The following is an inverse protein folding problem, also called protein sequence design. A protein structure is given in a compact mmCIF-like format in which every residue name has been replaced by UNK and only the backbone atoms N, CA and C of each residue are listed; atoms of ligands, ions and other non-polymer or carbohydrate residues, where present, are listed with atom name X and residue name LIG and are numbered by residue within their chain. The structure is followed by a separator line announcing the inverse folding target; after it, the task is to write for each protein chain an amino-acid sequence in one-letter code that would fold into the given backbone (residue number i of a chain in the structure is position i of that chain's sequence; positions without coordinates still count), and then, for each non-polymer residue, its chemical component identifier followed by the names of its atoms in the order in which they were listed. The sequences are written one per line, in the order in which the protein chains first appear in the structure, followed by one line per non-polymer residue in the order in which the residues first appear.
data_IF_654672951949
#
_entry.id   IF_654672951949
#
_cell.length_a   1.000
_cell.length_b   1.000
_cell.length_c   1.000
_cell.angle_alpha   90.00
_cell.angle_beta   90.00
_cell.angle_gamma   90.00
#
_symmetry.space_group_name_H-M   'P 1'
#
loop_
_entity.id
_entity.type
_entity.pdbx_description
1 polymer ?
#
# COMPACT_ATOMS: atom_id res chain seq x y z
N UNK A 1 -11.72 -10.03 14.28
CA UNK A 1 -12.52 -9.92 13.15
C UNK A 1 -12.42 -11.49 12.46
N UNK A 2 -13.95 -11.86 13.71
CA UNK A 2 -13.84 -13.75 12.96
C UNK A 2 -14.69 -14.34 11.66
N UNK A 3 -13.47 -14.98 11.11
CA UNK A 3 -14.42 -15.06 9.45
C UNK A 3 -15.51 -16.55 10.03
N UNK A 4 -16.72 -16.03 9.13
CA UNK A 4 -17.34 -17.47 9.54
C UNK A 4 -17.28 -18.45 8.29
N UNK A 5 -17.17 -19.83 8.46
CA UNK A 5 -17.51 -20.92 7.47
C UNK A 5 -18.75 -21.07 6.57
N UNK A 6 -18.93 -20.42 5.84
CA UNK A 6 -20.08 -20.23 4.70
C UNK A 6 -20.52 -21.98 4.20
N UNK A 7 -21.47 -22.10 4.11
CA UNK A 7 -22.11 -23.39 2.99
C UNK A 7 -23.38 -23.22 2.95
N UNK A 8 -23.95 -22.33 2.62
CA UNK A 8 -25.64 -22.31 2.19
C UNK A 8 -25.44 -20.82 1.39
N UNK A 9 -26.35 -20.88 0.09
CA UNK A 9 -26.28 -19.57 -0.41
C UNK A 9 -27.40 -18.63 0.27
N UNK A 10 -28.22 -18.65 1.45
CA UNK A 10 -28.42 -17.99 2.52
C UNK A 10 -28.01 -16.98 3.06
N UNK A 11 -26.23 -17.48 3.08
CA UNK A 11 -25.17 -16.52 3.80
C UNK A 11 -25.14 -15.35 3.06
N UNK A 12 -25.11 -15.14 1.41
CA UNK A 12 -24.50 -14.54 0.95
C UNK A 12 -25.50 -13.13 0.37
N UNK A 13 -27.41 -13.12 1.25
CA UNK A 13 -28.42 -12.49 1.12
C UNK A 13 -28.19 -11.39 2.79
N UNK A 14 -27.11 -12.26 3.76
CA UNK A 14 -27.13 -11.91 4.81
C UNK A 14 -25.86 -10.93 4.61
N UNK A 15 -24.97 -11.59 3.91
CA UNK A 15 -23.85 -10.45 3.99
C UNK A 15 -23.78 -9.30 2.72
N UNK A 16 -24.68 -9.09 2.22
CA UNK A 16 -24.72 -8.20 1.06
C UNK A 16 -26.39 -7.40 1.82
N UNK A 17 -26.83 -7.42 2.71
CA UNK A 17 -27.04 -6.75 3.71
C UNK A 17 -26.22 -6.07 4.74
N UNK A 18 -25.42 -7.07 5.25
CA UNK A 18 -24.35 -6.43 6.33
C UNK A 18 -23.73 -5.47 5.90
N UNK A 19 -23.18 -5.72 4.54
CA UNK A 19 -22.28 -4.93 3.63
C UNK A 19 -23.12 -3.69 3.39
N UNK A 20 -24.26 -3.65 3.10
CA UNK A 20 -25.73 -2.50 2.26
C UNK A 20 -25.54 -1.42 3.62
N UNK A 21 -25.69 -2.01 5.06
CA UNK A 21 -25.56 -1.50 6.43
C UNK A 21 -24.19 -0.88 6.83
N UNK A 22 -23.16 -1.37 6.28
CA UNK A 22 -21.98 -0.82 6.75
C UNK A 22 -21.35 0.13 5.29
N UNK A 23 -22.01 0.87 3.84
CA UNK A 23 -22.01 1.42 3.67
C UNK A 23 -22.29 3.11 4.41
N UNK A 24 -21.67 3.86 4.32
CA UNK A 24 -21.87 5.22 4.65
C UNK A 24 -22.32 5.60 4.35
N UNK A 25 -23.54 6.41 4.89
CA UNK A 25 -24.57 7.36 4.17
C UNK A 25 -23.55 8.46 3.66
N UNK A 26 -24.20 8.76 2.43
CA UNK A 26 -23.54 9.92 1.97
C UNK A 26 -23.61 11.21 2.59
N UNK A 27 -22.42 11.55 2.96
CA UNK A 27 -22.87 12.94 4.20
C UNK A 27 -22.89 13.89 3.51
N UNK A 28 -24.28 14.24 4.05
CA UNK A 28 -24.87 15.90 3.38
C UNK A 28 -23.70 17.01 3.96
N UNK A 29 -22.61 17.24 3.01
CA UNK A 29 -22.12 18.74 3.10
C UNK A 29 -23.08 19.97 2.71
N UNK A 30 -22.61 21.04 3.14
CA UNK A 30 -23.21 22.35 2.53
C UNK A 30 -22.62 22.72 1.18
N UNK A 31 -23.36 23.29 0.43
CA UNK A 31 -23.37 23.51 -1.00
C UNK A 31 -22.18 24.89 -1.12
N UNK A 32 -21.64 25.20 -1.71
CA UNK A 32 -20.46 26.54 -1.80
C UNK A 32 -21.23 27.06 -3.02
N UNK A 33 -20.55 28.47 -3.55
CA UNK A 33 -20.89 28.92 -4.21
C UNK A 33 -21.16 28.48 -5.34
N UNK A 34 -19.53 27.78 -5.55
CA UNK A 34 -19.31 27.32 -6.88
C UNK A 34 -20.44 26.20 -7.61
N UNK A 35 -20.85 25.21 -6.18
CA UNK A 35 -21.45 24.46 -6.12
C UNK A 35 -23.19 24.87 -6.97
N UNK A 36 -23.57 25.86 -6.01
CA UNK A 36 -24.65 26.67 -6.90
C UNK A 36 -24.41 27.28 -8.16
N UNK A 37 -23.40 27.68 -8.38
CA UNK A 37 -22.95 28.06 -9.68
C UNK A 37 -23.19 27.20 -10.86
N UNK A 38 -22.84 26.19 -10.51
CA UNK A 38 -22.33 24.45 -11.20
C UNK A 38 -20.81 24.27 -12.37
N UNK A 39 -20.38 25.32 -11.47
CA UNK A 39 -18.54 25.80 -11.54
C UNK A 39 -17.60 24.88 -10.86
N UNK A 40 -18.41 23.66 -10.06
CA UNK A 40 -17.48 22.72 -9.19
C UNK A 40 -16.31 22.40 -10.00
N UNK A 41 -16.59 21.74 -11.04
CA UNK A 41 -15.34 20.67 -11.92
C UNK A 41 -15.37 21.28 -12.75
N UNK A 42 -15.54 22.51 -13.57
CA UNK A 42 -14.92 23.20 -14.83
C UNK A 42 -13.44 23.51 -14.73
N UNK A 43 -12.62 22.98 -15.10
CA UNK A 43 -11.29 22.78 -15.27
C UNK A 43 -10.74 24.63 -16.09
N UNK A 44 -11.33 25.09 -17.10
CA UNK A 44 -11.37 25.92 -17.57
C UNK A 44 -11.87 27.62 -16.44
N UNK A 45 -13.10 27.39 -16.11
CA UNK A 45 -13.12 28.13 -15.02
C UNK A 45 -12.47 27.83 -13.55
N UNK A 46 -12.47 27.24 -13.17
CA UNK A 46 -11.04 26.75 -11.88
C UNK A 46 -9.57 27.41 -12.51
N UNK A 47 -9.50 27.53 -13.36
CA UNK A 47 -8.35 27.92 -13.72
C UNK A 47 -8.03 29.90 -13.90
N UNK A 48 -9.38 30.30 -14.34
CA UNK A 48 -9.75 31.50 -14.27
C UNK A 48 -9.87 32.27 -12.71
N UNK A 49 -10.32 31.49 -11.92
CA UNK A 49 -10.29 31.52 -10.97
C UNK A 49 -8.73 32.02 -9.50
N UNK A 50 -8.00 30.55 -10.64
CA UNK A 50 -6.43 30.83 -10.02
C UNK A 50 -5.79 31.80 -10.60
N UNK A 51 -5.77 32.06 -11.60
CA UNK A 51 -5.11 33.52 -12.64
C UNK A 51 -6.27 34.68 -11.54
N UNK A 52 -6.76 34.91 -11.00
CA UNK A 52 -7.58 35.94 -10.22
C UNK A 52 -6.72 36.19 -9.03
N UNK A 53 -6.43 34.82 -8.22
CA UNK A 53 -5.56 34.90 -7.48
C UNK A 53 -3.96 34.68 -7.58
N UNK A 54 -3.70 34.65 -8.21
CA UNK A 54 -2.32 34.54 -9.16
C UNK A 54 -1.19 35.65 -9.11
N UNK A 55 -2.84 36.34 -9.64
CA UNK A 55 -2.48 38.71 -10.20
C UNK A 55 -2.37 39.11 -8.95
N UNK A 56 -1.04 39.47 -8.62
CA UNK A 56 -0.46 40.43 -7.56
C UNK A 56 -1.23 41.41 -7.56
N UNK A 57 -2.10 42.03 -8.60
CA UNK A 57 -2.24 43.43 -9.00
C UNK A 57 -4.16 43.44 -9.49
N UNK A 58 -4.11 42.32 -8.89
CA UNK A 58 -6.29 42.13 -8.78
C UNK A 58 -6.33 42.49 -7.51
N UNK A 59 -7.39 42.33 -7.30
CA UNK A 59 -8.45 43.66 -6.14
C UNK A 59 -8.94 42.41 -4.99
N UNK A 60 -7.71 41.54 -5.03
CA UNK A 60 -8.13 40.50 -4.05
C UNK A 60 -7.17 40.84 -2.49
N UNK A 61 -6.05 41.33 -2.54
CA UNK A 61 -5.48 42.12 -1.12
C UNK A 61 -4.66 41.26 -0.83
N UNK A 62 -4.26 39.82 -1.58
CA UNK A 62 -3.29 39.12 -0.83
C UNK A 62 -1.89 39.27 -1.76
N UNK A 63 -1.66 40.20 -2.75
CA UNK A 63 -0.33 40.42 -3.34
C UNK A 63 -0.10 38.92 -3.84
N UNK A 64 1.46 38.44 -3.81
CA UNK A 64 2.27 37.50 -4.37
C UNK A 64 1.84 36.24 -3.50
N UNK A 65 0.95 36.42 -2.55
CA UNK A 65 0.73 35.13 -1.45
C UNK A 65 0.29 33.97 -2.49
N UNK A 66 0.09 33.86 -3.07
CA UNK A 66 -0.32 32.87 -4.11
C UNK A 66 0.72 32.09 -4.87
N UNK A 67 1.51 32.84 -5.34
CA UNK A 67 2.92 32.83 -6.39
C UNK A 67 3.83 32.44 -5.32
N UNK A 68 3.74 32.85 -3.97
CA UNK A 68 4.66 32.64 -2.68
C UNK A 68 4.74 31.17 -2.28
N UNK A 69 3.55 31.13 -2.22
CA UNK A 69 2.75 29.48 -1.98
C UNK A 69 3.07 28.18 -2.63
N UNK A 70 2.88 28.52 -4.01
CA UNK A 70 2.98 27.51 -5.11
C UNK A 70 4.38 26.87 -5.01
N UNK A 71 5.46 28.58 -5.26
CA UNK A 71 6.41 28.20 -4.99
C UNK A 71 7.55 27.48 -3.53
N UNK A 72 7.26 27.44 -2.77
CA UNK A 72 7.13 26.60 -1.74
C UNK A 72 6.41 25.12 -1.88
N UNK A 73 4.93 25.20 -2.00
CA UNK A 73 4.84 23.70 -2.27
C UNK A 73 5.82 23.08 -3.80
N UNK A 74 5.86 23.51 -4.69
CA UNK A 74 6.46 22.75 -5.63
C UNK A 74 8.26 22.54 -4.75
N UNK A 75 8.73 23.13 -4.36
CA UNK A 75 10.16 23.06 -3.69
C UNK A 75 10.00 21.37 -2.85
N UNK A 76 9.02 21.62 -1.81
CA UNK A 76 8.69 20.60 -1.33
C UNK A 76 7.64 19.63 -1.96
N UNK A 77 7.43 19.48 -2.79
CA UNK A 77 6.96 18.47 -3.78
C UNK A 77 8.08 17.75 -4.65
N UNK A 78 9.45 18.45 -4.94
CA UNK A 78 10.03 18.22 -5.43
C UNK A 78 11.16 16.95 -5.05
N UNK A 79 11.59 16.10 -5.21
CA UNK A 79 12.45 15.09 -4.45
C UNK A 79 13.72 15.41 -4.51
N UNK A 80 13.99 15.18 -3.13
CA UNK A 80 15.05 15.44 -1.86
C UNK A 80 16.72 14.94 -2.89
N UNK A 81 16.33 13.57 -3.37
CA UNK A 81 17.19 13.00 -4.02
C UNK A 81 17.84 13.13 -5.40
N UNK A 82 16.80 13.81 -6.18
CA UNK A 82 17.15 14.64 -7.27
C UNK A 82 18.30 15.27 -7.76
N UNK A 83 18.84 14.89 -8.91
CA UNK A 83 19.95 16.01 -9.12
C UNK A 83 20.25 16.95 -9.16
N UNK A 84 18.68 17.76 -10.26
CA UNK A 84 18.27 18.54 -10.00
C UNK A 84 17.85 19.78 -9.17
N UNK A 85 17.35 19.23 -8.13
CA UNK A 85 16.89 19.44 -6.56
C UNK A 85 17.95 20.88 -5.87
N UNK A 86 19.00 21.39 -6.42
CA UNK A 86 20.11 22.65 -5.67
C UNK A 86 19.42 24.05 -7.35
N UNK A 87 19.28 23.49 -8.10
CA UNK A 87 18.86 24.10 -9.14
C UNK A 87 17.60 24.60 -9.20
N UNK A 88 16.61 23.98 -9.12
CA UNK A 88 15.11 23.87 -8.71
C UNK A 88 14.97 24.77 -7.66
N UNK A 89 15.66 25.06 -6.26
CA UNK A 89 15.79 25.64 -5.26
C UNK A 89 16.27 27.18 -5.46
N UNK A 90 17.63 27.07 -6.40
CA UNK A 90 17.76 28.27 -6.53
C UNK A 90 16.87 29.19 -7.66
N UNK A 91 16.28 28.42 -8.64
CA UNK A 91 15.08 29.22 -9.61
C UNK A 91 13.89 29.62 -9.06
N UNK A 92 13.68 28.78 -7.48
CA UNK A 92 12.20 29.68 -6.77
C UNK A 92 12.80 30.36 -6.09
N UNK A 93 14.19 30.64 -5.63
CA UNK A 93 14.73 31.87 -4.69
C UNK A 93 14.72 32.50 -5.58
N UNK A 94 14.84 32.89 -7.01
CA UNK A 94 14.92 33.80 -8.15
C UNK A 94 13.88 34.59 -8.17
N UNK A 95 12.71 33.56 -8.40
CA UNK A 95 11.26 33.78 -8.63
C UNK A 95 10.89 34.39 -7.54
N UNK A 96 10.98 33.99 -6.37
CA UNK A 96 10.21 34.42 -5.22
C UNK A 96 11.07 35.97 -4.94
N UNK A 97 12.00 35.93 -5.18
CA UNK A 97 13.03 37.46 -4.94
C UNK A 97 12.68 38.43 -5.98
N UNK A 98 12.36 38.01 -7.10
CA UNK A 98 11.85 39.31 -8.21
C UNK A 98 10.39 39.42 -8.37
N UNK A 99 9.97 38.40 -7.51
CA UNK A 99 8.40 38.69 -7.38
C UNK A 99 8.27 40.28 -6.55
N UNK A 100 8.61 40.29 -5.29
CA UNK A 100 8.98 41.05 -5.00
C UNK A 100 9.36 42.58 -5.22
N UNK A 101 9.93 42.65 -6.20
CA UNK A 101 10.44 43.93 -7.03
C UNK A 101 9.72 44.67 -8.00
N UNK A 102 8.33 44.02 -8.19
CA UNK A 102 8.22 44.45 -9.36
C UNK A 102 6.48 44.21 -9.94
N UNK A 103 5.94 45.35 -11.10
CA UNK A 103 4.94 45.64 -11.32
C UNK A 103 4.17 45.06 -12.68
N UNK A 104 4.92 44.10 -13.21
CA UNK A 104 5.06 43.58 -14.54
C UNK A 104 4.65 41.77 -14.81
N UNK A 105 4.23 41.43 -13.38
CA UNK A 105 3.64 40.48 -13.34
C UNK A 105 2.53 40.24 -14.46
N UNK A 106 2.49 39.12 -15.16
CA UNK A 106 1.28 38.78 -16.38
C UNK A 106 0.74 37.37 -15.86
N UNK A 107 -0.90 37.63 -15.58
CA UNK A 107 -1.25 36.22 -15.54
C UNK A 107 -2.29 35.87 -16.28
N UNK A 108 -2.00 35.27 -17.88
CA UNK A 108 -3.15 34.73 -19.00
C UNK A 108 -3.44 32.91 -18.43
N UNK A 109 -5.05 32.97 -19.19
CA UNK A 109 -5.16 31.60 -19.23
C UNK A 109 -5.15 30.93 -20.45
N UNK A 110 -5.58 29.68 -20.96
CA UNK A 110 -5.69 29.27 -22.05
C UNK A 110 -4.85 29.74 -23.42
N UNK A 111 -3.34 29.79 -22.80
CA UNK A 111 -2.77 30.07 -23.83
C UNK A 111 -2.18 28.98 -25.05
N UNK A 112 -2.54 29.39 -26.29
CA UNK A 112 -2.48 28.68 -27.09
C UNK A 112 -0.90 28.01 -27.42
N UNK A 113 -0.49 26.79 -27.15
CA UNK A 113 1.07 26.13 -28.02
C UNK A 113 0.31 25.20 -28.60
N UNK A 114 1.01 25.75 -30.26
CA UNK A 114 1.10 24.57 -31.26
C UNK A 114 -0.49 24.50 -31.44
N UNK A 115 -0.89 23.34 -30.99
CA UNK A 115 -2.74 22.87 -31.26
C UNK A 115 -3.34 21.97 -30.26
N UNK A 116 -2.57 23.14 -28.49
CA UNK A 116 -2.97 22.55 -27.06
C UNK A 116 -2.86 23.57 -26.67
N UNK A 117 -3.60 23.85 -25.38
CA UNK A 117 -3.69 25.22 -24.67
C UNK A 117 -2.99 25.21 -23.14
N UNK A 118 -1.98 25.62 -22.52
CA UNK A 118 -1.95 26.13 -21.33
C UNK A 118 -2.67 26.16 -20.54
N UNK A 119 -3.31 25.83 -19.55
CA UNK A 119 -4.28 26.17 -18.61
C UNK A 119 -4.20 27.35 -17.56
N UNK A 120 -2.78 27.79 -17.25
CA UNK A 120 -2.35 29.26 -16.63
C UNK A 120 -0.80 29.55 -17.21
N UNK A 121 -0.90 30.33 -17.32
CA UNK A 121 0.83 31.04 -17.27
C UNK A 121 0.90 32.20 -17.34
N UNK A 122 2.20 32.13 -16.19
CA UNK A 122 2.28 33.33 -15.31
C UNK A 122 3.73 33.75 -15.74
N UNK A 123 4.33 35.07 -16.03
CA UNK A 123 5.20 35.68 -16.67
C UNK A 123 5.94 37.01 -15.98
N UNK A 124 6.81 37.19 -15.50
CA UNK A 124 7.01 38.56 -15.15
C UNK A 124 8.76 39.03 -16.17
N UNK A 125 8.48 39.56 -16.00
CA UNK A 125 8.83 40.62 -17.65
C UNK A 125 9.49 42.17 -16.92
N UNK A 126 11.09 42.45 -17.47
CA UNK A 126 12.05 43.36 -16.84
C UNK A 126 11.47 44.55 -18.15
N UNK A 127 10.45 45.87 -17.07
CA UNK A 127 9.94 46.81 -18.05
C UNK A 127 11.35 47.82 -18.27
N UNK A 128 11.84 47.87 -19.27
CA UNK A 128 12.99 49.24 -19.73
C UNK A 128 12.37 50.28 -19.95
N UNK A 129 11.02 50.66 -19.07
CA UNK A 129 10.52 52.28 -19.70
C UNK A 129 9.85 52.58 -21.06
N UNK A 130 9.20 53.35 -20.64
CA UNK A 130 8.32 53.52 -21.62
C UNK A 130 8.41 53.89 -23.22
N UNK A 131 9.60 53.97 -23.64
CA UNK A 131 10.19 54.62 -25.05
C UNK A 131 11.28 53.37 -25.46
N UNK A 132 10.71 51.82 -25.11
CA UNK A 132 11.36 50.70 -25.87
C UNK A 132 10.13 49.76 -26.58
N UNK A 133 10.22 49.27 -27.65
CA UNK A 133 9.09 48.89 -28.52
C UNK A 133 8.61 47.47 -27.53
N UNK A 134 7.48 47.10 -27.21
CA UNK A 134 6.92 45.91 -26.32
C UNK A 134 7.40 44.83 -26.76
N UNK A 135 8.04 44.24 -28.23
CA UNK A 135 8.14 42.99 -28.11
C UNK A 135 9.80 42.61 -27.55
N UNK A 136 10.48 43.54 -26.76
CA UNK A 136 11.86 43.38 -26.18
C UNK A 136 12.07 43.04 -24.84
N UNK A 137 11.08 42.88 -24.14
CA UNK A 137 11.08 42.72 -22.65
C UNK A 137 11.40 41.61 -22.49
N UNK A 138 12.57 41.63 -21.33
CA UNK A 138 13.51 40.56 -21.42
C UNK A 138 12.54 39.50 -20.42
N UNK A 139 12.24 37.74 -20.42
CA UNK A 139 11.62 37.65 -19.30
C UNK A 139 12.49 37.18 -18.46
N UNK A 140 11.75 37.40 -16.97
CA UNK A 140 13.09 36.96 -15.62
C UNK A 140 12.29 35.45 -15.54
N UNK A 141 10.95 35.19 -15.65
CA UNK A 141 10.92 34.17 -15.01
C UNK A 141 9.55 33.55 -15.71
N UNK A 142 9.55 32.68 -15.70
CA UNK A 142 7.96 32.19 -15.91
C UNK A 142 7.50 30.93 -15.58
N UNK A 143 6.21 30.63 -15.21
CA UNK A 143 5.48 29.18 -14.53
C UNK A 143 4.33 29.00 -15.77
N UNK A 144 4.67 27.73 -16.04
CA UNK A 144 3.65 26.91 -16.55
C UNK A 144 2.32 26.20 -15.87
N UNK A 145 1.85 26.45 -15.79
CA UNK A 145 0.66 25.81 -14.59
C UNK A 145 -0.44 24.79 -15.17
N UNK A 146 -0.41 23.58 -15.14
CA UNK A 146 -1.51 22.65 -15.52
C UNK A 146 -2.60 22.42 -14.38
N UNK A 147 -3.46 22.33 -14.77
CA UNK A 147 -4.39 22.52 -13.64
C UNK A 147 -5.45 21.18 -14.30
N UNK A 148 -5.57 20.29 -13.11
CA UNK A 148 -6.16 19.06 -13.46
C UNK A 148 -7.22 18.80 -11.96
N UNK A 149 -8.63 18.50 -12.25
CA UNK A 149 -9.40 18.45 -11.49
C UNK A 149 -9.82 17.15 -11.34
N UNK A 150 -10.20 16.63 -12.63
CA UNK A 150 -10.43 15.21 -12.96
C UNK A 150 -9.90 14.51 -14.63
N UNK A 151 -9.50 15.40 -14.83
CA UNK A 151 -8.38 14.75 -16.00
C UNK A 151 -7.18 14.29 -15.59
N UNK A 152 -6.50 13.38 -16.45
CA UNK A 152 -5.18 12.79 -15.88
C UNK A 152 -4.63 14.01 -17.07
N UNK A 153 -3.21 13.50 -17.16
CA UNK A 153 -1.89 14.29 -17.74
C UNK A 153 -2.35 14.01 -19.53
N UNK A 154 -2.96 14.43 -20.39
CA UNK A 154 -2.91 13.55 -21.37
C UNK A 154 -2.06 14.15 -22.78
N UNK A 155 -1.98 15.43 -22.07
CA UNK A 155 -0.88 15.88 -22.98
C UNK A 155 0.48 15.74 -22.87
N UNK A 156 1.88 15.90 -23.15
CA UNK A 156 2.87 15.73 -23.52
C UNK A 156 3.38 16.89 -23.05
N UNK A 157 4.28 16.99 -21.76
CA UNK A 157 4.56 17.71 -20.67
C UNK A 157 6.09 18.72 -21.40
N UNK A 158 6.44 18.30 -22.56
CA UNK A 158 7.49 19.10 -23.21
C UNK A 158 6.74 19.66 -23.80
N UNK A 159 5.15 19.84 -24.52
CA UNK A 159 4.35 20.87 -25.34
C UNK A 159 4.21 21.98 -24.28
N UNK A 160 3.96 21.74 -23.43
CA UNK A 160 4.42 22.85 -22.09
C UNK A 160 5.00 23.73 -22.03
N UNK A 161 6.42 22.85 -21.91
CA UNK A 161 7.55 23.74 -21.48
C UNK A 161 7.97 24.65 -23.00
N UNK A 162 7.72 23.89 -24.01
CA UNK A 162 7.95 25.43 -25.18
C UNK A 162 7.42 26.36 -25.15
N UNK A 163 6.18 27.16 -23.98
CA UNK A 163 5.77 28.38 -24.14
C UNK A 163 6.87 29.00 -24.64
N UNK A 164 7.48 29.17 -24.19
CA UNK A 164 8.85 30.08 -24.03
C UNK A 164 10.55 29.57 -23.99
N UNK A 165 11.49 30.01 -24.07
CA UNK A 165 12.93 30.66 -23.72
C UNK A 165 12.87 30.56 -22.27
N UNK A 166 12.61 30.89 -21.65
CA UNK A 166 12.77 31.58 -20.02
C UNK A 166 13.68 30.46 -19.68
N UNK A 167 14.95 30.50 -18.97
CA UNK A 167 16.16 29.81 -18.14
C UNK A 167 15.46 29.51 -16.90
N UNK A 168 14.52 30.73 -16.20
CA UNK A 168 13.88 30.57 -14.86
C UNK A 168 12.37 30.42 -15.10
N UNK A 169 12.36 28.73 -15.02
CA UNK A 169 10.73 28.46 -15.76
C UNK A 169 10.65 27.08 -14.84
N UNK A 170 9.49 27.14 -14.03
CA UNK A 170 8.77 25.84 -13.65
C UNK A 170 7.50 25.59 -14.30
N UNK A 171 7.40 24.20 -14.13
CA UNK A 171 5.85 23.80 -14.41
C UNK A 171 5.13 22.65 -13.47
N UNK A 172 4.54 23.53 -12.29
CA UNK A 172 3.61 23.03 -11.50
C UNK A 172 2.59 22.24 -12.62
N UNK A 173 2.48 20.83 -11.98
CA UNK A 173 0.85 20.16 -12.18
C UNK A 173 -0.04 20.07 -10.97
N UNK A 174 -0.99 21.23 -11.03
CA UNK A 174 -2.21 21.47 -10.09
C UNK A 174 -3.23 20.68 -10.26
N UNK A 175 -3.12 19.19 -9.27
CA UNK A 175 -4.00 18.29 -8.88
C UNK A 175 -5.07 18.28 -7.81
N UNK A 176 -6.55 17.71 -7.88
CA UNK A 176 -6.74 17.17 -7.07
C UNK A 176 -6.25 15.85 -6.03
N UNK A 177 -5.72 14.97 -6.72
CA UNK A 177 -4.40 14.22 -6.17
C UNK A 177 -3.16 14.25 -6.54
N UNK A 178 -2.13 13.24 -5.42
CA UNK A 178 -1.12 13.12 -5.70
C UNK A 178 -0.75 12.24 -6.97
N UNK A 179 0.15 12.67 -8.04
CA UNK A 179 0.36 12.25 -9.57
C UNK A 179 1.50 10.73 -8.97
N UNK A 180 1.49 9.76 -10.05
CA UNK A 180 2.22 8.72 -9.64
C UNK A 180 3.57 9.75 -10.18
N UNK A 181 4.60 8.97 -9.19
CA UNK A 181 6.56 10.02 -9.43
C UNK A 181 6.52 9.57 -10.39
N UNK A 182 6.48 8.15 -11.01
CA UNK A 182 7.34 7.18 -12.18
C UNK A 182 7.04 8.49 -13.77
N UNK A 183 5.84 8.75 -13.17
CA UNK A 183 4.92 9.54 -14.43
C UNK A 183 5.92 11.22 -14.72
N UNK A 184 6.55 11.67 -13.16
CA UNK A 184 7.16 13.29 -13.17
C UNK A 184 8.40 12.97 -13.75
N UNK A 185 9.26 11.69 -13.08
CA UNK A 185 10.61 11.56 -12.97
C UNK A 185 11.22 11.11 -14.81
N UNK A 186 10.33 10.67 -15.30
CA UNK A 186 10.58 10.40 -16.76
C UNK A 186 10.83 11.90 -17.27
N UNK A 187 10.02 12.70 -17.00
CA UNK A 187 10.29 14.24 -17.71
C UNK A 187 11.15 15.23 -16.61
N UNK A 188 11.42 15.17 -15.51
CA UNK A 188 13.07 15.70 -14.89
C UNK A 188 14.01 15.03 -15.24
N UNK A 189 13.88 13.53 -16.33
CA UNK A 189 15.33 13.10 -16.73
C UNK A 189 15.45 13.81 -18.31
N UNK A 190 14.32 14.43 -18.43
CA UNK A 190 14.48 15.73 -19.62
C UNK A 190 14.94 17.02 -19.83
N UNK A 191 15.30 17.16 -18.47
CA UNK A 191 15.76 18.81 -17.78
C UNK A 191 14.52 19.21 -17.48
N UNK A 192 13.70 18.87 -17.05
CA UNK A 192 11.85 19.45 -17.06
C UNK A 192 11.79 19.70 -15.75
N UNK A 193 11.94 21.30 -15.53
CA UNK A 193 11.49 21.49 -13.98
C UNK A 193 10.06 21.15 -13.70
N UNK A 194 9.53 20.28 -13.36
CA UNK A 194 8.00 19.50 -13.22
C UNK A 194 8.03 18.64 -11.65
N UNK A 195 6.81 19.74 -10.94
CA UNK A 195 5.99 19.18 -9.44
C UNK A 195 4.97 18.98 -9.76
N UNK A 196 4.41 17.69 -9.18
CA UNK A 196 2.82 17.75 -8.40
C UNK A 196 2.61 18.68 -7.50
N UNK A 197 1.78 19.75 -7.67
CA UNK A 197 1.03 19.87 -6.01
C UNK A 197 -0.92 19.76 -5.98
N UNK A 198 -0.99 19.73 -5.47
CA UNK A 198 -2.63 19.21 -4.88
C UNK A 198 -2.77 20.71 -4.65
N UNK A 199 -4.03 20.89 -5.14
CA UNK A 199 -5.02 22.38 -4.92
C UNK A 199 -5.18 21.89 -3.08
N UNK A 200 -5.61 21.02 -2.66
CA UNK A 200 -5.53 21.11 -1.33
C UNK A 200 -4.07 21.50 -0.69
N UNK A 201 -3.05 21.10 -0.76
CA UNK A 201 -1.61 21.60 -0.56
C UNK A 201 -1.42 22.83 -0.51
N UNK A 202 -1.82 23.27 -2.14
CA UNK A 202 -1.76 25.26 -2.25
C UNK A 202 -2.37 26.17 -1.55
N UNK A 203 -3.84 25.40 -1.00
CA UNK A 203 -4.93 26.34 -0.45
C UNK A 203 -4.82 26.40 0.83
N UNK A 204 -3.88 25.22 1.84
CA UNK A 204 -3.75 25.28 2.85
C UNK A 204 -1.99 25.89 3.23
N UNK A 205 -1.31 25.89 2.18
CA UNK A 205 -0.23 26.86 2.52
C UNK A 205 -0.66 28.55 2.34
N UNK A 206 -1.48 28.76 0.95
CA UNK A 206 -2.01 30.21 0.94
C UNK A 206 -2.67 30.43 2.36
N UNK A 207 -3.74 29.92 3.07
CA UNK A 207 -4.31 30.05 4.16
C UNK A 207 -3.20 29.99 5.40
N UNK A 208 -2.12 28.95 5.60
CA UNK A 208 -1.29 29.91 6.62
C UNK A 208 -0.11 30.93 6.51
N UNK A 209 -0.39 31.44 5.61
CA UNK A 209 0.17 32.59 4.85
C UNK A 209 -0.20 33.74 5.92
N UNK A 210 -1.48 33.78 5.03
CA UNK A 210 -2.54 34.72 5.36
C UNK A 210 -2.97 34.94 7.00
N UNK A 211 -2.50 34.10 7.87
CA UNK A 211 -2.74 34.18 9.13
C UNK A 211 -2.02 35.20 10.12
N UNK A 212 -0.85 35.87 9.28
CA UNK A 212 -0.23 36.82 9.56
C UNK A 212 -0.75 38.54 9.06
N UNK A 213 -1.95 38.15 8.49
CA UNK A 213 -2.30 39.37 7.40
C UNK A 213 -3.56 39.49 7.75
N UNK A 214 -3.77 38.85 8.36
CA UNK A 214 -5.76 38.11 8.66
C UNK A 214 -6.57 39.69 8.43
N UNK A 215 -6.22 40.34 9.80
CA UNK A 215 -6.94 42.14 9.93
C UNK A 215 -6.92 42.87 8.61
N UNK A 216 -5.70 42.96 8.00
CA UNK A 216 -5.64 43.65 6.59
C UNK A 216 -6.82 43.10 5.21
N UNK A 217 -6.79 42.28 5.30
CA UNK A 217 -7.49 41.72 4.41
C UNK A 217 -8.98 42.19 4.37
N UNK A 218 -9.77 42.49 3.56
CA UNK A 218 -11.04 42.79 3.17
C UNK A 218 -11.79 41.67 3.72
N UNK A 219 -12.69 41.72 4.28
CA UNK A 219 -13.89 40.71 4.67
C UNK A 219 -14.32 40.01 3.27
N UNK A 220 -14.47 40.73 2.32
CA UNK A 220 -14.96 40.13 0.68
C UNK A 220 -14.20 38.98 0.30
N UNK A 221 -13.18 39.27 0.57
CA UNK A 221 -12.32 38.69 -0.21
C UNK A 221 -11.66 37.30 0.32
N UNK A 222 -11.64 37.45 1.83
CA UNK A 222 -11.40 36.53 2.85
C UNK A 222 -12.64 35.64 2.60
N UNK A 223 -13.99 35.72 2.34
CA UNK A 223 -14.99 34.97 2.06
C UNK A 223 -15.05 33.98 0.56
N UNK A 224 -14.59 35.22 0.23
CA UNK A 224 -14.01 34.84 -1.85
C UNK A 224 -13.36 33.26 -1.58
N UNK A 225 -12.06 33.64 -0.58
CA UNK A 225 -11.35 32.57 -0.62
C UNK A 225 -11.53 31.43 0.46
N UNK A 226 -12.45 31.41 1.01
CA UNK A 226 -12.77 30.95 2.19
C UNK A 226 -13.93 29.52 1.41
N UNK A 227 -14.57 30.36 0.62
CA UNK A 227 -15.66 29.48 -0.41
C UNK A 227 -14.84 28.78 -1.63
N UNK A 228 -13.48 29.55 -1.70
CA UNK A 228 -12.76 28.53 -3.10
C UNK A 228 -11.95 27.38 -1.95
N UNK A 229 -11.81 27.43 -1.27
CA UNK A 229 -10.60 26.76 0.02
C UNK A 229 -12.44 25.57 0.21
N UNK A 230 -13.27 25.73 0.53
CA UNK A 230 -14.36 24.49 0.63
C UNK A 230 -14.51 23.89 -0.42
N UNK A 231 -14.47 24.62 -2.00
CA UNK A 231 -14.30 23.69 -2.76
C UNK A 231 -13.32 22.97 -3.27
N UNK A 232 -12.28 23.58 -2.93
CA UNK A 232 -11.31 22.74 -3.19
C UNK A 232 -11.28 21.40 -2.43
N UNK A 233 -11.55 21.60 -0.86
CA UNK A 233 -11.80 20.23 -0.29
C UNK A 233 -12.98 19.61 -0.52
N UNK A 234 -13.91 20.15 -0.88
CA UNK A 234 -15.06 19.58 -1.57
C UNK A 234 -14.77 18.58 -2.90
N UNK A 235 -13.79 18.92 -3.67
CA UNK A 235 -14.00 18.19 -5.06
C UNK A 235 -12.82 17.28 -4.62
N UNK A 236 -11.72 17.20 -3.48
CA UNK A 236 -10.80 15.99 -3.04
C UNK A 236 -12.07 15.09 -2.70
N UNK A 237 -12.61 15.04 -1.44
CA UNK A 237 -13.34 14.76 -0.99
C UNK A 237 -14.51 13.48 -1.68
N UNK A 238 -14.58 14.27 -2.77
CA UNK A 238 -15.87 13.73 -4.40
C UNK A 238 -15.02 13.17 -4.93
N UNK A 239 -13.79 13.09 -5.82
CA UNK A 239 -13.04 12.18 -6.35
C UNK A 239 -12.66 10.94 -5.12
N UNK A 240 -12.37 10.73 -3.92
CA UNK A 240 -11.72 10.19 -3.02
C UNK A 240 -13.00 9.02 -3.01
N UNK A 241 -14.36 9.58 -3.06
CA UNK A 241 -15.43 9.04 -3.39
C UNK A 241 -15.57 7.75 -4.71
N UNK A 242 -15.73 8.55 -5.65
CA UNK A 242 -15.52 8.35 -6.80
C UNK A 242 -14.64 6.82 -7.32
N UNK A 243 -13.44 7.02 -6.34
CA UNK A 243 -12.45 5.78 -6.94
C UNK A 243 -12.63 4.77 -5.53
N UNK A 244 -13.86 4.95 -4.42
CA UNK A 244 -13.89 4.01 -3.12
C UNK A 244 -15.15 3.39 -4.15
N UNK A 245 -16.13 3.78 -5.00
CA UNK A 245 -16.87 3.54 -5.97
C UNK A 245 -17.01 2.51 -6.80
N UNK A 246 -15.57 3.16 -7.66
CA UNK A 246 -14.93 2.14 -9.20
C UNK A 246 -14.48 0.56 -8.92
N UNK A 247 -13.61 0.70 -7.52
CA UNK A 247 -13.07 -0.27 -6.69
C UNK A 247 -14.07 -1.01 -6.10
N UNK A 248 -15.09 -0.82 -5.62
CA UNK A 248 -16.50 -1.42 -4.95
C UNK A 248 -17.26 -2.35 -6.07
N UNK A 249 -17.07 -1.40 -7.30
CA UNK A 249 -17.84 -2.23 -8.68
C UNK A 249 -16.93 -3.02 -8.93
N UNK A 250 -15.65 -2.92 -9.22
CA UNK A 250 -14.75 -4.03 -9.20
C UNK A 250 -14.93 -5.18 -8.96
N UNK A 251 -14.81 -5.10 -7.25
CA UNK A 251 -14.71 -5.89 -6.68
C UNK A 251 -16.71 -6.62 -6.61
N UNK A 252 -17.29 -6.34 -6.76
CA UNK A 252 -18.47 -6.74 -7.01
C UNK A 252 -18.81 -7.90 -8.42
N UNK A 253 -18.15 -7.25 -9.20
CA UNK A 253 -18.08 -7.77 -10.48
C UNK A 253 -17.04 -9.20 -10.43
N UNK A 254 -16.15 -9.07 -9.54
CA UNK A 254 -14.96 -10.37 -9.29
C UNK A 254 -15.34 -11.17 -8.26
N UNK A 255 -16.83 -10.82 -7.51
CA UNK A 255 -17.44 -11.29 -6.04
C UNK A 255 -16.98 -12.91 -6.45
N UNK A 256 -17.73 -13.57 -7.60
CA UNK A 256 -17.40 -14.99 -7.99
C UNK A 256 -16.06 -15.37 -8.08
N UNK A 257 -14.99 -14.19 -8.59
CA UNK A 257 -13.75 -15.21 -9.24
C UNK A 257 -13.49 -15.02 -7.18
N UNK A 258 -13.29 -14.30 -6.57
CA UNK A 258 -12.87 -13.94 -5.02
C UNK A 258 -13.56 -15.38 -4.42
N UNK A 259 -15.04 -15.76 -4.57
CA UNK A 259 -15.63 -17.25 -3.68
C UNK A 259 -14.98 -18.29 -4.17
N UNK A 260 -14.55 -18.30 -5.52
CA UNK A 260 -13.88 -19.30 -6.15
C UNK A 260 -12.57 -19.52 -5.39
N UNK A 261 -11.94 -18.79 -5.70
CA UNK A 261 -10.52 -19.04 -5.36
C UNK A 261 -10.36 -19.54 -3.39
N UNK A 262 -11.60 -18.71 -2.87
CA UNK A 262 -11.65 -19.11 -1.02
C UNK A 262 -11.98 -20.59 -0.98
N UNK A 263 -12.82 -21.14 -2.10
CA UNK A 263 -13.35 -22.52 -2.13
C UNK A 263 -12.19 -23.11 -2.35
N UNK A 264 -11.28 -22.64 -3.26
CA UNK A 264 -10.03 -23.62 -3.38
C UNK A 264 -8.79 -23.50 -2.60
N UNK A 265 -9.04 -22.42 -1.77
CA UNK A 265 -7.71 -22.39 -0.73
C UNK A 265 -8.67 -23.47 0.31
N UNK A 266 -10.02 -23.25 0.68
CA UNK A 266 -10.63 -24.53 1.62
C UNK A 266 -10.56 -25.57 1.30
N UNK A 267 -10.60 -25.92 0.32
CA UNK A 267 -10.29 -27.89 -0.41
C UNK A 267 -9.11 -27.96 -0.18
N UNK A 268 -7.79 -27.02 -0.74
CA UNK A 268 -6.21 -27.57 -0.52
C UNK A 268 -6.27 -27.91 0.82
N UNK A 269 -6.19 -26.68 1.92
CA UNK A 269 -6.37 -26.57 3.48
C UNK A 269 -7.27 -28.14 3.85
N UNK A 270 -8.19 -28.24 3.29
CA UNK A 270 -8.67 -29.67 3.76
C UNK A 270 -7.81 -30.67 3.66
N UNK A 271 -7.66 -30.70 2.07
CA UNK A 271 -6.78 -31.57 1.47
C UNK A 271 -5.04 -32.17 1.75
N UNK A 272 -4.58 -31.07 2.58
CA UNK A 272 -3.24 -30.92 3.11
C UNK A 272 -3.53 -31.32 5.04
N UNK A 273 -4.71 -31.00 5.19
CA UNK A 273 -4.84 -32.05 6.87
C UNK A 273 -5.19 -33.37 6.80
N UNK A 274 -6.19 -33.32 5.76
CA UNK A 274 -6.51 -34.72 5.90
C UNK A 274 -5.15 -35.94 5.37
N UNK A 275 -4.38 -35.57 4.22
CA UNK A 275 -3.65 -36.36 3.87
C UNK A 275 -2.54 -36.21 4.97
N UNK A 276 -2.20 -35.34 5.82
CA UNK A 276 -0.76 -35.54 6.64
C UNK A 276 -1.83 -36.51 7.92
N UNK A 277 -3.22 -36.20 8.10
CA UNK A 277 -3.60 -36.60 9.34
C UNK A 277 -3.72 -38.51 8.81
N UNK A 278 -4.03 -38.91 7.46
CA UNK A 278 -3.94 -40.10 7.45
C UNK A 278 -2.25 -40.90 7.26
N UNK A 279 -1.85 -39.95 7.28
CA UNK A 279 -0.39 -40.50 7.05
C UNK A 279 0.10 -41.02 8.51
N UNK A 280 -0.25 -40.31 9.38
CA UNK A 280 0.06 -40.01 10.62
C UNK A 280 -1.04 -41.51 11.75
N UNK A 281 -2.26 -41.42 10.97
CA UNK A 281 -3.29 -42.88 11.17
C UNK A 281 -2.71 -43.75 10.95
N UNK A 282 -2.17 -44.01 9.59
CA UNK A 282 -1.42 -45.71 8.87
C UNK A 282 -0.14 -46.04 9.93
N UNK A 283 0.93 -44.84 10.29
CA UNK A 283 1.44 -45.23 11.25
C UNK A 283 0.98 -45.41 12.97
N UNK A 284 -0.28 -45.67 13.35
CA UNK A 284 -0.70 -45.80 14.26
C UNK A 284 -1.04 -44.51 15.55
N UNK A 285 -0.73 -43.14 15.07
CA UNK A 285 -0.74 -42.09 15.62
C UNK A 285 -2.40 -41.96 15.38
N UNK A 286 -2.87 -41.04 16.80
CA UNK A 286 -4.19 -40.18 15.89
C UNK A 286 -4.39 -39.12 16.38
N UNK A 287 -4.38 -38.08 15.77
CA UNK A 287 -5.02 -36.43 15.79
C UNK A 287 -5.98 -36.40 16.77
N UNK A 288 -4.66 -35.57 17.72
CA UNK A 288 -5.83 -34.94 18.70
C UNK A 288 -6.21 -33.39 17.98
N UNK A 289 -8.00 -33.29 18.05
CA UNK A 289 -8.67 -32.18 17.87
C UNK A 289 -8.45 -31.11 18.52
N UNK A 290 -7.14 -30.25 18.13
CA UNK A 290 -7.73 -28.70 18.68
C UNK A 290 -8.43 -27.98 18.33
N UNK A 291 -9.78 -28.27 18.81
CA UNK A 291 -11.49 -27.28 18.46
C UNK A 291 -10.82 -25.83 17.36
N UNK A 292 -9.92 -25.57 17.48
CA UNK A 292 -9.53 -24.38 16.37
C UNK A 292 -8.62 -24.03 15.65
N UNK A 293 -7.76 -25.39 15.38
CA UNK A 293 -6.55 -24.85 14.00
C UNK A 293 -6.30 -25.90 13.04
N UNK A 294 -6.97 -25.40 11.87
CA UNK A 294 -6.20 -26.22 10.51
C UNK A 294 -5.01 -26.24 10.37
N UNK A 295 -4.46 -25.03 11.26
CA UNK A 295 -2.64 -24.75 11.11
C UNK A 295 -1.72 -26.17 11.24
N UNK A 296 -2.46 -25.98 12.71
CA UNK A 296 -1.38 -26.82 13.60
C UNK A 296 -2.41 -28.18 14.34
N UNK A 297 -1.58 -29.33 14.25
CA UNK A 297 -1.89 -30.80 14.66
C UNK A 297 -1.00 -31.11 16.05
N UNK A 298 -1.88 -31.53 16.49
CA UNK A 298 -1.24 -32.58 17.62
C UNK A 298 -0.84 -34.52 17.40
N UNK A 299 -0.18 -34.91 16.59
CA UNK A 299 -0.83 -36.92 16.58
C UNK A 299 -0.17 -37.34 17.78
N UNK A 300 -0.82 -38.29 18.65
CA UNK A 300 0.08 -38.79 19.47
C UNK A 300 0.15 -40.43 19.17
N UNK A 301 0.70 -41.24 19.85
CA UNK A 301 1.01 -41.97 19.67
C UNK A 301 -0.67 -43.33 20.55
N UNK A 302 -0.97 -44.04 19.90
CA UNK A 302 -2.60 -44.65 19.76
C UNK A 302 -2.65 -46.28 20.06
N UNK A 303 -1.64 -47.08 19.26
CA UNK A 303 -1.51 -48.67 19.11
C UNK A 303 0.84 -48.72 18.85
N UNK A 304 0.39 -49.93 19.14
CA UNK A 304 1.98 -50.75 18.65
C UNK A 304 1.79 -51.16 16.96
N UNK A 305 2.79 -50.80 16.66
CA UNK A 305 2.99 -50.36 14.92
C UNK A 305 3.78 -51.17 14.82
N UNK A 306 3.89 -52.01 14.31
CA UNK A 306 5.57 -52.53 13.61
C UNK A 306 6.57 -51.71 13.79
N UNK A 307 6.42 -50.70 12.77
CA UNK A 307 7.55 -49.44 12.61
C UNK A 307 8.12 -49.08 13.96
N UNK A 308 7.62 -49.23 14.74
CA UNK A 308 8.11 -48.69 16.24
C UNK A 308 8.50 -49.71 17.19
N UNK A 309 8.57 -51.13 16.38
CA UNK A 309 9.91 -52.42 17.14
C UNK A 309 11.09 -52.06 17.16
N UNK A 310 11.64 -50.82 16.40
CA UNK A 310 12.93 -50.19 17.10
C UNK A 310 13.16 -49.56 18.77
N UNK A 311 12.06 -49.14 18.50
CA UNK A 311 11.56 -48.48 20.29
C UNK A 311 10.87 -49.90 21.59
N UNK A 312 10.64 -51.03 20.69
CA UNK A 312 10.38 -52.73 21.87
C UNK A 312 10.58 -52.41 23.48
N UNK A 313 11.72 -51.75 23.66
CA UNK A 313 13.04 -51.70 24.91
C UNK A 313 12.12 -50.74 25.33
N UNK A 314 11.32 -49.42 25.12
CA UNK A 314 10.66 -48.66 25.31
C UNK A 314 9.31 -48.75 26.25
N UNK A 315 8.94 -48.64 27.60
CA UNK A 315 6.90 -48.92 28.17
C UNK A 315 6.09 -48.55 27.41
N UNK A 316 5.33 -48.90 27.31
CA UNK A 316 4.09 -48.22 26.88
C UNK A 316 3.38 -46.98 27.32
N UNK A 317 4.25 -46.77 28.69
CA UNK A 317 4.01 -45.34 29.11
C UNK A 317 4.91 -44.42 28.73
N UNK A 318 6.33 -44.78 28.51
CA UNK A 318 7.08 -43.90 27.62
C UNK A 318 6.40 -43.07 26.54
N UNK A 319 5.71 -43.99 25.68
CA UNK A 319 5.50 -44.37 24.35
C UNK A 319 4.15 -43.37 24.60
N UNK A 320 3.24 -43.64 25.57
CA UNK A 320 2.22 -42.77 25.47
C UNK A 320 2.66 -41.23 25.81
N UNK A 321 4.02 -40.88 26.58
CA UNK A 321 4.48 -39.66 26.87
C UNK A 321 5.15 -39.28 25.05
N UNK A 322 5.19 -39.21 24.52
CA UNK A 322 5.43 -39.09 22.67
C UNK A 322 4.84 -38.81 22.20
N UNK A 323 4.88 -37.79 21.10
CA UNK A 323 3.84 -36.60 20.41
C UNK A 323 4.75 -36.10 19.20
N UNK A 324 4.08 -35.61 18.04
CA UNK A 324 4.57 -34.61 17.19
C UNK A 324 3.35 -33.61 17.25
N UNK A 325 3.94 -32.38 17.04
CA UNK A 325 3.34 -31.09 16.34
C UNK A 325 3.95 -30.85 15.32
N UNK A 326 2.77 -31.07 14.27
CA UNK A 326 2.63 -30.62 12.69
C UNK A 326 2.03 -29.25 12.70
N UNK A 327 2.98 -28.36 12.07
CA UNK A 327 2.38 -27.33 11.37
C UNK A 327 2.25 -27.00 9.65
N UNK A 328 1.09 -26.72 9.28
CA UNK A 328 0.60 -27.38 8.19
C UNK A 328 0.52 -26.17 7.21
N UNK A 329 0.90 -25.12 7.72
CA UNK A 329 1.60 -23.31 6.68
C UNK A 329 2.69 -24.16 5.98
N UNK A 330 3.86 -24.34 6.61
CA UNK A 330 5.13 -24.68 5.55
C UNK A 330 4.80 -26.03 4.22
N UNK A 331 3.81 -26.63 4.57
CA UNK A 331 3.63 -27.76 3.35
C UNK A 331 2.64 -26.83 2.47
N UNK A 332 1.33 -25.44 2.82
CA UNK A 332 0.84 -25.12 1.92
C UNK A 332 2.02 -24.02 1.26
N UNK A 333 3.10 -23.39 1.74
CA UNK A 333 3.27 -22.26 1.46
C UNK A 333 5.02 -22.33 0.55
N UNK A 334 5.33 -23.31 1.01
CA UNK A 334 6.75 -23.78 1.03
C UNK A 334 7.27 -25.37 0.51
N UNK A 335 6.28 -25.99 0.50
CA UNK A 335 6.43 -27.28 -0.01
C UNK A 335 7.27 -27.96 1.24
N UNK A 336 6.99 -27.42 2.41
CA UNK A 336 7.88 -28.48 3.46
C UNK A 336 7.56 -28.75 4.51
N UNK A 337 7.70 -30.26 5.09
CA UNK A 337 7.23 -30.54 6.03
C UNK A 337 7.76 -30.29 7.10
N UNK A 338 7.03 -29.95 8.61
CA UNK A 338 8.00 -29.46 9.08
C UNK A 338 7.09 -29.93 10.30
N UNK A 339 7.61 -30.90 11.32
CA UNK A 339 7.41 -31.70 12.91
C UNK A 339 8.25 -31.50 13.71
N UNK A 340 7.78 -31.09 14.97
CA UNK A 340 8.37 -31.19 15.82
C UNK A 340 8.02 -32.39 16.69
N UNK A 341 8.89 -33.81 16.92
CA UNK A 341 8.60 -34.39 17.71
C UNK A 341 9.17 -34.05 19.40
N UNK A 342 8.14 -34.28 20.21
CA UNK A 342 8.55 -33.83 21.27
C UNK A 342 7.89 -34.79 22.79
N UNK A 343 8.02 -34.76 23.70
CA UNK A 343 7.77 -34.86 24.97
C UNK A 343 6.65 -34.60 25.77
N UNK A 344 5.89 -34.90 26.07
CA UNK A 344 4.64 -34.22 26.87
C UNK A 344 4.15 -34.84 28.08
N UNK A 345 4.39 -34.32 28.87
CA UNK A 345 4.08 -34.88 30.62
C UNK A 345 2.73 -33.40 31.48
N UNK A 346 1.86 -34.16 31.86
CA UNK A 346 0.92 -33.21 32.18
C UNK A 346 1.84 -33.16 34.16
N UNK A 347 2.43 -33.32 34.22
CA UNK A 347 3.23 -33.16 35.69
C UNK A 347 4.95 -33.54 35.24
N UNK A 348 5.29 -32.48 35.37
CA UNK A 348 7.12 -32.30 35.57
C UNK A 348 7.44 -32.99 34.05
N UNK A 349 8.46 -32.27 33.15
CA UNK A 349 9.09 -32.87 32.55
C UNK A 349 10.62 -33.44 32.16
N UNK A 350 10.75 -33.05 33.30
CA UNK A 350 12.04 -32.91 33.93
C UNK A 350 12.62 -34.07 34.27
N UNK A 351 12.00 -35.03 35.06
CA UNK A 351 12.18 -36.09 35.44
C UNK A 351 12.20 -37.79 34.81
N UNK A 352 11.93 -37.38 33.22
CA UNK A 352 11.85 -38.32 32.19
C UNK A 352 12.30 -37.53 30.96
N UNK A 353 12.23 -36.82 30.64
CA UNK A 353 13.65 -35.58 29.92
C UNK A 353 14.90 -36.29 29.48
N UNK A 354 15.28 -35.73 30.42
CA UNK A 354 16.88 -36.46 30.55
C UNK A 354 17.16 -37.77 30.07
N UNK A 355 16.28 -38.80 30.26
CA UNK A 355 16.59 -40.48 30.07
C UNK A 355 15.82 -40.58 28.24
N UNK A 356 14.92 -39.83 28.19
CA UNK A 356 14.30 -40.20 27.00
C UNK A 356 15.28 -39.29 25.79
N UNK A 357 15.87 -37.82 26.16
CA UNK A 357 16.22 -37.45 25.02
C UNK A 357 17.85 -37.97 25.13
N UNK A 358 18.01 -38.34 26.24
CA UNK A 358 19.59 -39.24 25.85
C UNK A 358 19.59 -40.64 24.71
N UNK A 359 18.37 -41.36 25.45
CA UNK A 359 18.50 -42.18 24.58
C UNK A 359 18.33 -41.81 22.74
N UNK A 360 17.34 -40.52 22.58
CA UNK A 360 17.30 -39.94 21.33
C UNK A 360 18.76 -39.81 20.34
N UNK A 361 19.10 -38.73 21.61
CA UNK A 361 19.90 -38.72 21.09
C UNK A 361 21.48 -39.13 20.70
N UNK A 362 21.52 -40.27 21.02
CA UNK A 362 22.41 -41.49 20.93
C UNK A 362 22.46 -42.51 19.36
N UNK A 363 21.54 -41.95 19.25
CA UNK A 363 20.71 -42.30 17.25
C UNK A 363 21.59 -41.25 16.21
N UNK A 364 21.65 -41.69 15.25
CA UNK A 364 22.31 -41.39 14.05
C UNK A 364 20.83 -40.96 13.37
N UNK A 365 20.91 -39.51 13.22
CA UNK A 365 19.82 -38.29 12.21
C UNK A 365 20.17 -38.37 10.62
N UNK A 366 19.29 -38.89 10.13
CA UNK A 366 19.63 -37.59 8.85
C UNK A 366 19.62 -36.21 8.90
N UNK A 367 20.22 -35.44 7.85
CA UNK A 367 20.58 -33.84 7.37
C UNK A 367 19.21 -33.27 7.83
N UNK A 368 17.80 -33.52 7.44
CA UNK A 368 16.82 -33.03 7.68
C UNK A 368 16.03 -32.87 9.19
N UNK A 369 16.90 -33.81 10.22
CA UNK A 369 16.39 -33.71 11.72
C UNK A 369 17.61 -32.71 12.09
N UNK A 370 16.79 -31.66 12.76
CA UNK A 370 17.51 -31.47 13.97
C UNK A 370 17.32 -31.67 15.61
N UNK A 371 18.43 -31.63 16.18
CA UNK A 371 18.23 -32.14 17.56
C UNK A 371 17.72 -30.34 18.19
N UNK A 372 16.85 -30.49 19.29
CA UNK A 372 16.61 -29.30 19.77
C UNK A 372 16.70 -29.58 20.92
N UNK A 373 18.37 -28.29 21.37
CA UNK A 373 18.21 -27.63 22.44
C UNK A 373 17.33 -27.35 23.82
N UNK A 374 16.18 -27.69 23.94
CA UNK A 374 15.21 -26.49 24.56
C UNK A 374 15.44 -26.69 25.53
N UNK A 375 15.48 -25.59 26.60
CA UNK A 375 14.90 -25.62 28.29
C UNK A 375 13.38 -26.46 28.78
N UNK A 376 13.06 -27.15 29.60
CA UNK A 376 11.91 -27.47 29.56
C UNK A 376 10.96 -26.46 30.39
N UNK A 377 10.43 -25.70 29.69
CA UNK A 377 9.66 -24.09 30.14
C UNK A 377 8.36 -24.66 30.54
N UNK A 378 7.71 -25.94 29.94
CA UNK A 378 6.35 -26.29 29.79
C UNK A 378 5.86 -27.47 30.13
N UNK A 379 5.03 -28.10 30.11
CA UNK A 379 4.14 -29.56 30.04
C UNK A 379 4.73 -29.90 28.87
N UNK A 380 5.71 -29.58 27.47
CA UNK A 380 6.37 -30.50 27.45
C UNK A 380 7.73 -29.66 26.96
N UNK A 381 8.50 -30.80 25.88
CA UNK A 381 10.03 -30.51 25.38
C UNK A 381 9.80 -31.02 24.01
N UNK A 382 10.33 -30.01 23.33
CA UNK A 382 10.59 -30.67 21.62
C UNK A 382 12.42 -31.15 21.79
N UNK A 383 12.25 -32.63 21.01
CA UNK A 383 13.55 -33.32 21.17
C UNK A 383 14.41 -33.07 19.76
N UNK A 384 12.95 -33.47 18.95
CA UNK A 384 13.79 -33.51 17.52
C UNK A 384 13.08 -32.34 16.53
N UNK A 385 13.57 -31.63 15.31
CA UNK A 385 12.44 -31.29 14.34
C UNK A 385 12.71 -31.56 13.02
N UNK A 386 11.63 -32.33 12.88
CA UNK A 386 12.07 -32.41 11.47
C UNK A 386 11.64 -31.48 10.08
N UNK A 387 12.57 -31.04 9.58
CA UNK A 387 12.36 -30.32 8.35
C UNK A 387 13.00 -30.55 7.01
N UNK A 388 11.92 -31.14 6.21
CA UNK A 388 12.35 -31.90 4.94
C UNK A 388 11.37 -30.98 3.76
N UNK A 389 11.76 -30.88 2.86
CA UNK A 389 11.21 -30.31 1.58
C UNK A 389 10.57 -31.35 0.81
N UNK A 390 9.42 -31.40 0.72
CA UNK A 390 8.60 -32.44 0.02
C UNK A 390 8.97 -32.67 -1.69
N UNK A 391 9.39 -31.49 -2.19
CA UNK A 391 9.86 -31.49 -3.34
C UNK A 391 11.30 -32.83 -3.28
N UNK A 392 12.31 -33.34 -1.99
CA UNK A 392 13.77 -33.77 -2.39
C UNK A 392 13.03 -34.93 -2.12
N UNK A 393 12.46 -35.27 -2.32
CA UNK A 393 11.94 -37.13 -2.10
C UNK A 393 12.46 -37.83 -3.74
N UNK A 394 13.36 -38.42 -4.26
CA UNK A 394 13.80 -38.98 -5.41
C UNK A 394 12.57 -40.00 -5.82
N UNK A 395 11.86 -39.55 -7.67
CA UNK A 395 11.08 -40.32 -8.17
C UNK A 395 9.40 -40.76 -7.12
N UNK A 396 8.93 -39.49 -6.69
CA UNK A 396 7.89 -38.75 -6.25
C UNK A 396 7.01 -38.27 -7.09
N UNK A 397 7.33 -37.98 -8.41
CA UNK A 397 5.98 -37.30 -9.13
C UNK A 397 4.63 -37.60 -9.16
N UNK A 398 5.15 -38.93 -9.27
CA UNK A 398 3.33 -39.54 -8.80
C UNK A 398 2.48 -39.95 -7.67
N UNK A 399 2.99 -39.71 -6.15
CA UNK A 399 2.88 -40.30 -4.94
C UNK A 399 2.06 -39.04 -4.46
N UNK A 400 0.96 -38.76 -4.08
CA UNK A 400 0.30 -37.98 -3.65
C UNK A 400 0.95 -37.77 -1.97
N UNK A 401 0.56 -36.25 -1.09
CA UNK A 401 0.91 -35.91 -0.13
C UNK A 401 0.85 -36.68 0.88
N UNK A 402 0.19 -37.44 1.37
CA UNK A 402 -0.39 -38.87 2.32
C UNK A 402 1.15 -39.41 2.36
N UNK A 403 1.21 -40.27 1.10
CA UNK A 403 2.84 -41.21 0.96
C UNK A 403 3.74 -40.37 0.82
N UNK A 404 4.18 -39.02 0.23
CA UNK A 404 5.40 -38.91 0.59
C UNK A 404 5.58 -38.32 2.26
N UNK A 405 4.82 -38.13 2.69
CA UNK A 405 4.52 -37.50 4.46
C UNK A 405 4.94 -39.13 5.45
N UNK A 406 4.27 -39.84 4.95
CA UNK A 406 4.50 -41.25 5.16
C UNK A 406 5.99 -41.51 5.38
N UNK A 407 6.53 -41.68 3.57
CA UNK A 407 7.65 -41.97 3.46
C UNK A 407 8.79 -41.07 4.93
N UNK A 408 8.63 -39.83 4.75
CA UNK A 408 9.33 -39.04 5.71
C UNK A 408 9.28 -39.53 7.13
N UNK A 409 7.94 -40.15 7.53
CA UNK A 409 8.11 -40.54 8.84
C UNK A 409 8.67 -41.64 9.08
N UNK A 410 8.19 -42.80 7.84
CA UNK A 410 9.03 -44.04 7.72
C UNK A 410 10.71 -43.99 7.87
N UNK A 411 11.47 -43.35 7.32
CA UNK A 411 12.85 -42.68 7.38
C UNK A 411 13.01 -42.28 8.61
N UNK A 412 12.42 -41.39 9.23
CA UNK A 412 12.58 -41.06 10.49
C UNK A 412 12.08 -42.56 11.63
N UNK A 413 10.89 -42.96 11.46
CA UNK A 413 11.26 -43.91 12.35
C UNK A 413 12.28 -45.51 12.36
N UNK A 414 12.89 -45.33 11.11
CA UNK A 414 14.26 -46.25 10.48
C UNK A 414 15.54 -46.20 11.21
N UNK A 415 15.63 -44.30 11.34
CA UNK A 415 16.49 -43.74 11.99
C UNK A 415 16.53 -44.15 13.55
N UNK A 416 15.16 -44.82 13.85
CA UNK A 416 15.43 -44.62 15.50
C UNK A 416 16.22 -46.60 15.65
N UNK A 417 16.19 -47.33 14.81
CA UNK A 417 16.76 -48.56 14.45
C UNK A 417 18.33 -48.50 14.92
#
# INVERSE_FOLDING_TARGET
MKIPQFTNTQDIDSILSDLLERIPEKEKRPSTIFDIAGITSDEVKNSKILQYYLDPNADHELGDTFIQAMCDCFISAYPEKSKNRNKVVSIIEDIKSNTAEHETISVVTEVPVEKKFVDIYVTNTLYEGANQDESNNELLWSMVIENKIYADLYNPIETYWSVDDCDTKILPILSIYPLREELLESYREKSVLVSNITHETLIKNVLSRITAKYDSIPTRQLFLLQEYYSNIVNLTKRAAMKFKEERFQLFQKRIEDVNEMRHHIYHNDRYVVDSVTNAFNALGYKSKPKARSVVERWFIFSKKNELLTPLTNWSEEDLKKLRFYVNMNPIKHTNTFKAEFELFTKKGVEAHFESIRKKVLALEWPDFIEVVNENPKTDYAHILRINFKLSDLENTDDINLEERVKLILEMFFKSLK
#
